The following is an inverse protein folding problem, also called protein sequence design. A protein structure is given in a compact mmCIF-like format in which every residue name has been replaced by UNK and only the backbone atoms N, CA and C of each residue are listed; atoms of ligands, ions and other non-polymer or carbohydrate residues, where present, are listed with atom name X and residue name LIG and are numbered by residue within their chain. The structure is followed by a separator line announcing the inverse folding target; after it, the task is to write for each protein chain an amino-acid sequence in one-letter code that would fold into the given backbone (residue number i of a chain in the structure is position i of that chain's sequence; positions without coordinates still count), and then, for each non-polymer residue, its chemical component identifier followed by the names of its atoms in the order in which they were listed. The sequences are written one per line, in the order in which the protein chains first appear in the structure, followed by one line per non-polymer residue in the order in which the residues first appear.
data_IF_104270053701
#
_entry.id   IF_104270053701
#
_cell.length_a   1.000
_cell.length_b   1.000
_cell.length_c   1.000
_cell.angle_alpha   90.00
_cell.angle_beta   90.00
_cell.angle_gamma   90.00
#
_symmetry.space_group_name_H-M   'P 1'
#
loop_
_entity.id
_entity.type
_entity.pdbx_description
1 polymer ?
#
# COMPACT_ATOMS: atom_id res chain seq x y z
N UNK A 1 -12.77 1.83 -24.22
CA UNK A 1 -13.55 1.25 -23.20
C UNK A 1 -13.28 0.74 -21.86
N UNK A 2 -12.51 -0.60 -22.52
CA UNK A 2 -12.49 -1.94 -21.79
C UNK A 2 -10.53 -1.99 -21.45
N UNK A 3 -10.30 -1.07 -22.25
CA UNK A 3 -8.69 -1.09 -21.95
C UNK A 3 -8.38 -0.45 -20.64
N UNK A 4 -8.89 0.95 -21.01
CA UNK A 4 -9.42 1.85 -19.76
C UNK A 4 -9.01 0.91 -18.55
N UNK A 5 -10.34 0.24 -18.23
CA UNK A 5 -10.35 -0.40 -16.91
C UNK A 5 -9.22 -1.29 -16.52
N UNK A 6 -8.88 -2.17 -17.37
CA UNK A 6 -7.00 -3.23 -17.91
C UNK A 6 -6.82 -2.46 -17.12
N UNK A 7 -5.71 -1.31 -17.73
CA UNK A 7 -4.88 -0.09 -17.45
C UNK A 7 -5.25 -0.29 -15.78
N UNK A 8 -6.31 0.84 -15.06
CA UNK A 8 -6.93 0.82 -13.81
C UNK A 8 -6.52 -0.32 -13.13
N UNK A 9 -7.05 -1.80 -13.58
CA UNK A 9 -6.99 -2.35 -12.39
C UNK A 9 -5.22 -2.93 -12.32
N UNK A 10 -5.04 -3.01 -12.77
CA UNK A 10 -3.22 -3.38 -13.29
C UNK A 10 -2.80 -2.37 -12.21
N UNK A 11 -2.63 -0.79 -12.72
CA UNK A 11 -1.81 0.17 -11.53
C UNK A 11 -2.10 0.16 -10.17
N UNK A 12 -3.89 -0.18 -9.78
CA UNK A 12 -4.24 -0.65 -8.55
C UNK A 12 -3.34 -1.61 -7.94
N UNK A 13 -3.72 -2.79 -8.67
CA UNK A 13 -2.92 -4.39 -8.01
C UNK A 13 -1.12 -4.30 -8.03
N UNK A 14 -0.74 -3.24 -8.70
CA UNK A 14 0.72 -3.24 -8.37
C UNK A 14 0.96 -2.20 -7.12
N UNK A 15 0.22 -0.80 -6.96
CA UNK A 15 0.04 -0.27 -5.94
C UNK A 15 -0.26 -1.03 -4.66
N UNK A 16 -1.02 -1.82 -4.54
CA UNK A 16 -1.52 -2.98 -3.52
C UNK A 16 -0.72 -3.70 -3.21
N UNK A 17 0.72 -4.30 -4.24
CA UNK A 17 1.67 -4.93 -3.81
C UNK A 17 2.94 -4.05 -2.88
N UNK A 18 3.13 -2.75 -3.70
CA UNK A 18 3.90 -1.91 -2.89
C UNK A 18 3.60 -2.05 -1.44
N UNK A 19 2.26 -1.79 -1.07
CA UNK A 19 1.98 -1.59 0.30
C UNK A 19 1.84 -2.67 0.75
N UNK A 20 1.94 -4.00 0.34
CA UNK A 20 2.06 -5.14 1.41
C UNK A 20 3.59 -5.21 1.17
N UNK A 21 4.18 -4.77 0.54
CA UNK A 21 6.02 -4.65 0.57
C UNK A 21 6.14 -3.96 1.63
N UNK A 22 5.90 -2.82 1.75
CA UNK A 22 6.08 -1.77 3.12
C UNK A 22 5.64 -2.70 4.84
N UNK A 23 4.19 -2.97 4.38
CA UNK A 23 4.11 -4.22 5.51
C UNK A 23 4.92 -5.05 6.30
N UNK A 24 5.66 -5.63 5.07
CA UNK A 24 6.88 -7.00 5.66
C UNK A 24 7.80 -6.20 5.69
N UNK A 25 8.39 -5.19 4.95
CA UNK A 25 9.52 -4.77 5.12
C UNK A 25 9.27 -3.57 7.13
N UNK A 26 8.37 -3.37 7.35
CA UNK A 26 8.31 -2.68 8.62
C UNK A 26 8.15 -4.12 9.21
N UNK A 27 7.22 -5.02 9.42
CA UNK A 27 7.72 -6.29 10.41
C UNK A 27 8.97 -6.54 10.53
N UNK A 28 9.73 -6.53 9.30
CA UNK A 28 10.90 -7.33 9.01
C UNK A 28 11.88 -6.17 10.19
N UNK A 29 11.10 -4.87 9.81
CA UNK A 29 12.40 -3.45 10.60
C UNK A 29 12.44 -4.38 12.21
N UNK A 30 10.90 -4.43 12.75
CA UNK A 30 10.28 -5.03 13.57
C UNK A 30 11.25 -6.33 14.48
N UNK A 31 11.18 -7.33 13.53
CA UNK A 31 11.96 -8.50 14.39
C UNK A 31 13.57 -8.39 14.03
N UNK A 32 13.90 -7.82 12.82
CA UNK A 32 15.51 -7.92 12.69
C UNK A 32 15.82 -6.18 12.35
N UNK A 33 16.05 -5.82 13.83
CA UNK A 33 16.38 -4.48 14.65
C UNK A 33 17.68 -4.09 13.80
N UNK A 34 18.57 -4.85 13.55
CA UNK A 34 19.82 -4.63 12.53
C UNK A 34 19.72 -4.47 11.58
N UNK A 35 18.66 -5.26 10.81
CA UNK A 35 19.09 -5.36 9.33
C UNK A 35 18.75 -3.87 8.69
N UNK A 36 19.88 -3.58 8.24
CA UNK A 36 20.08 -2.33 7.03
C UNK A 36 20.15 -3.00 5.61
N UNK A 37 18.62 -2.33 4.82
CA UNK A 37 18.96 -2.45 3.48
C UNK A 37 20.39 -1.44 2.94
N UNK A 38 21.14 -2.46 1.61
CA UNK A 38 21.92 -2.14 1.03
C UNK A 38 22.42 -2.64 -0.67
N UNK A 39 22.59 -1.87 -1.48
CA UNK A 39 22.93 -2.28 -2.51
C UNK A 39 21.15 -1.76 -3.10
N UNK A 40 21.05 -2.76 -4.39
CA UNK A 40 19.64 -3.42 -4.91
C UNK A 40 18.51 -3.07 -4.20
N UNK A 41 18.93 -3.42 -2.77
CA UNK A 41 17.50 -3.82 -2.06
C UNK A 41 17.24 -2.22 -1.35
N UNK A 42 17.91 -1.40 -1.18
CA UNK A 42 18.16 -0.26 -0.64
C UNK A 42 17.67 0.65 -1.78
N UNK A 43 17.55 0.94 -2.95
CA UNK A 43 17.04 1.13 -3.64
C UNK A 43 15.70 0.79 -4.23
N UNK A 44 15.06 -0.29 -4.38
CA UNK A 44 13.89 -0.93 -4.06
C UNK A 44 12.37 -0.43 -2.91
N UNK A 45 13.73 -0.28 -1.80
CA UNK A 45 12.65 0.19 -0.89
C UNK A 45 12.60 1.63 -1.03
N UNK A 46 13.51 2.48 -1.34
CA UNK A 46 13.57 3.68 -1.86
C UNK A 46 12.27 4.11 -2.67
N UNK A 47 12.55 3.40 -3.91
CA UNK A 47 10.81 3.20 -4.77
C UNK A 47 10.04 3.45 -4.58
N UNK A 48 9.99 2.53 -3.64
CA UNK A 48 8.78 1.48 -2.90
C UNK A 48 7.89 3.05 -2.04
N UNK A 49 9.00 3.58 -0.98
CA UNK A 49 8.69 4.64 0.13
C UNK A 49 8.02 5.83 -0.67
N UNK A 50 8.77 6.07 -1.97
CA UNK A 50 8.37 8.00 -2.66
C UNK A 50 7.06 7.33 -3.44
N UNK A 51 6.67 6.16 -3.95
CA UNK A 51 5.75 5.91 -4.53
C UNK A 51 4.42 5.79 -2.84
N UNK A 52 5.18 5.03 -1.94
CA UNK A 52 3.60 4.61 -1.40
C UNK A 52 3.46 6.08 0.01
N UNK A 53 4.74 6.65 0.26
CA UNK A 53 4.36 7.82 1.18
C UNK A 53 3.54 8.90 1.13
N UNK A 54 3.35 9.47 0.00
CA UNK A 54 2.70 10.44 -0.09
C UNK A 54 0.61 10.28 -0.41
N UNK A 55 0.01 8.97 -0.42
CA UNK A 55 -0.98 8.68 0.04
C UNK A 55 -1.74 8.60 1.50
N UNK A 56 -0.16 7.67 2.20
CA UNK A 56 0.10 7.51 3.70
C UNK A 56 0.09 8.45 4.11
N UNK A 57 1.09 9.29 3.89
CA UNK A 57 1.01 11.02 4.33
C UNK A 57 -0.14 11.67 4.06
N UNK A 58 -0.85 11.53 3.14
CA UNK A 58 -2.05 12.21 3.05
C UNK A 58 -3.12 11.71 3.79
N UNK A 59 -3.55 10.74 4.05
CA UNK A 59 -4.15 9.42 5.08
C UNK A 59 -3.96 10.36 6.65
N UNK A 60 -2.56 10.00 7.05
CA UNK A 60 -2.04 10.76 8.04
C UNK A 60 -2.37 11.82 8.48
N UNK A 61 -2.65 12.63 7.53
CA UNK A 61 -2.96 14.00 8.20
C UNK A 61 -5.02 13.68 8.29
N UNK A 62 -4.74 13.27 8.18
CA UNK A 62 -6.90 12.77 8.42
C UNK A 62 -7.07 12.17 9.27
N UNK A 63 -5.99 10.74 9.69
CA UNK A 63 -6.47 9.98 10.79
C UNK A 63 -5.36 10.36 11.35
N UNK A 64 -5.03 10.54 12.40
CA UNK A 64 -4.09 10.77 13.39
C UNK A 64 -3.41 9.10 13.89
N UNK A 65 -2.26 8.19 14.38
CA UNK A 65 -2.34 7.30 14.72
C UNK A 65 -2.39 6.99 16.30
N UNK A 66 -3.56 6.16 16.10
CA UNK A 66 -3.83 5.89 17.61
C UNK A 66 -2.59 5.25 18.64
N UNK A 67 -2.51 5.91 19.54
CA UNK A 67 -1.77 5.46 20.86
C UNK A 67 -2.21 4.90 22.01
N UNK A 68 -2.08 3.53 21.96
CA UNK A 68 -3.25 2.59 22.57
C UNK A 68 -2.14 1.82 23.71
N UNK A 69 -2.02 3.25 24.48
CA UNK A 69 -1.30 2.73 26.05
C UNK A 69 0.36 2.76 25.52
N UNK A 70 1.22 1.65 25.58
CA UNK A 70 2.21 1.59 25.45
C UNK A 70 2.77 0.85 23.74
N UNK A 71 1.54 0.97 23.40
CA UNK A 71 1.65 0.05 21.46
C UNK A 71 1.38 1.57 20.66
N UNK A 72 1.55 1.78 19.67
CA UNK A 72 1.13 2.43 18.78
C UNK A 72 0.94 1.55 17.31
N UNK A 73 -0.70 1.81 17.01
CA UNK A 73 -1.14 1.15 16.20
C UNK A 73 -1.35 2.40 14.67
N UNK A 74 -0.45 1.96 13.82
CA UNK A 74 -0.33 2.35 13.13
C UNK A 74 -2.05 2.45 11.82
N UNK A 75 -2.35 2.79 11.90
CA UNK A 75 -4.35 3.05 11.49
C UNK A 75 -3.64 3.03 9.78
N UNK A 76 -2.78 4.01 9.74
CA UNK A 76 -2.66 4.27 8.31
C UNK A 76 -2.48 3.07 7.12
N UNK A 77 -2.21 2.36 7.56
CA UNK A 77 -1.61 1.55 6.58
C UNK A 77 -2.45 0.56 6.28
N UNK A 78 -3.35 -0.31 7.39
CA UNK A 78 -4.82 -0.76 7.55
C UNK A 78 -5.90 0.04 6.59
N UNK A 79 -6.28 1.30 6.68
CA UNK A 79 -6.93 1.87 6.03
C UNK A 79 -6.15 2.57 4.58
N UNK A 80 -4.96 2.57 3.90
CA UNK A 80 -4.67 2.55 2.49
C UNK A 80 -5.29 0.89 2.10
N UNK A 81 -5.02 -0.15 3.34
CA UNK A 81 -5.29 -1.45 2.33
C UNK A 81 -6.70 -1.42 2.34
N UNK A 82 -7.43 -0.97 2.91
CA UNK A 82 -8.68 -0.97 3.03
C UNK A 82 -9.56 -0.33 2.11
N UNK A 83 -8.92 1.04 1.27
CA UNK A 83 -9.39 1.65 0.25
C UNK A 83 -8.70 1.22 -0.91
N UNK A 84 -8.05 0.81 -1.05
CA UNK A 84 -7.87 -0.29 -2.09
C UNK A 84 -8.13 -1.44 -2.63
N UNK A 85 -8.69 -2.24 -1.89
CA UNK A 85 -9.50 -3.24 -1.29
C UNK A 85 -10.62 -3.18 -1.88
N UNK A 86 -11.15 -1.50 -1.44
CA UNK A 86 -12.60 -1.16 -2.40
C UNK A 86 -12.68 -0.27 -3.39
N UNK A 87 -11.57 -0.20 -3.73
CA UNK A 87 -11.19 0.32 -5.59
C UNK A 87 -11.22 -1.19 -6.31
N UNK A 88 -10.59 -2.19 -6.04
CA UNK A 88 -10.60 -3.49 -6.51
C UNK A 88 -11.95 -3.75 -7.06
N UNK A 89 -12.88 -4.10 -5.73
CA UNK A 89 -14.03 -4.27 -5.39
C UNK A 89 -14.91 -3.79 -6.70
N UNK A 90 -14.39 -2.28 -6.71
CA UNK A 90 -15.29 -1.44 -7.84
C UNK A 90 -15.12 -1.81 -9.12
N UNK A 91 -13.48 -1.75 -9.19
CA UNK A 91 -13.38 -2.25 -10.61
C UNK A 91 -13.16 -3.49 -11.33
N UNK A 92 -13.61 -4.70 -10.67
CA UNK A 92 -13.57 -5.48 -10.95
C UNK A 92 -15.11 -5.79 -11.07
N UNK A 93 -16.28 -5.43 -10.93
CA UNK A 93 -17.16 -5.84 -11.79
C UNK A 93 -17.29 -5.11 -12.84
N UNK A 94 -16.84 -3.45 -13.03
CA UNK A 94 -16.73 -2.83 -14.50
C UNK A 94 -15.81 -3.63 -15.44
N UNK A 95 -14.88 -4.47 -15.07
CA UNK A 95 -14.14 -5.56 -15.78
C UNK A 95 -14.69 -6.13 -16.03
N UNK A 96 -15.53 -7.00 -15.55
CA UNK A 96 -16.62 -8.39 -15.89
C UNK A 96 -17.87 -7.88 -17.27
N UNK A 97 -18.45 -7.10 -16.35
CA UNK A 97 -19.44 -6.41 -17.54
C UNK A 97 -19.19 -5.80 -18.88
N UNK A 98 -17.60 -5.84 -19.07
CA UNK A 98 -17.32 -4.87 -20.46
C UNK A 98 -16.97 -6.58 -21.06
N UNK A 99 -16.41 -7.79 -20.69
CA UNK A 99 -16.53 -9.03 -21.20
C UNK A 99 -17.52 -9.52 -21.15
N UNK A 100 -19.04 -9.30 -21.31
CA UNK A 100 -20.30 -10.11 -21.31
C UNK A 100 -20.54 -8.59 -22.74
#
# INVERSE_FOLDING_TARGET
MQLFWIILAYLVYVYLLLVLGRLVVETMRYFARSWRPAGVAAVGLELMYVVTDPPIKALRKLIPPLHLGSVSLDLSIAIVLLVLLLLLYVALPALMSVSL
#
